data_IF_296551738855
#
_entry.id   IF_296551738855
#
_cell.length_a   1.000
_cell.length_b   1.000
_cell.length_c   1.000
_cell.angle_alpha   90.00
_cell.angle_beta   90.00
_cell.angle_gamma   90.00
#
_symmetry.space_group_name_H-M   'P 1'
#
loop_
_entity.id
_entity.type
_entity.pdbx_description
1 polymer ?
#
# COMPACT_ATOMS: atom_id res chain seq x y z
N UNK A 1 3.02 21.31 -15.35
CA UNK A 1 3.28 20.06 -14.58
C UNK A 1 1.57 19.65 -14.33
N UNK A 2 0.86 18.64 -14.41
CA UNK A 2 -0.75 18.30 -14.48
C UNK A 2 -0.35 17.14 -12.93
N UNK A 3 -0.80 17.76 -11.95
CA UNK A 3 -0.99 17.02 -10.65
C UNK A 3 -2.12 16.49 -10.70
N UNK A 4 -1.91 14.55 -11.43
CA UNK A 4 -3.21 13.58 -11.40
C UNK A 4 -3.59 13.04 -10.25
N UNK A 5 -3.34 13.79 -9.01
CA UNK A 5 -3.36 12.95 -7.55
C UNK A 5 -5.02 13.37 -7.32
N UNK A 6 -5.91 12.96 -6.94
CA UNK A 6 -7.25 13.07 -6.34
C UNK A 6 -6.86 13.34 -4.62
N UNK A 7 -6.29 13.33 -4.35
CA UNK A 7 -5.96 13.38 -2.75
C UNK A 7 -4.11 13.85 -2.41
N UNK A 8 -4.02 14.99 -1.06
CA UNK A 8 -3.06 15.01 -0.77
C UNK A 8 -2.37 13.69 -0.05
N UNK A 9 -1.22 13.47 -0.26
CA UNK A 9 -0.82 12.62 0.75
C UNK A 9 0.45 12.88 2.18
N UNK A 10 0.08 12.32 2.90
CA UNK A 10 0.78 12.40 4.38
C UNK A 10 1.70 11.47 4.61
N UNK A 11 2.90 11.91 4.66
CA UNK A 11 4.08 10.64 4.78
C UNK A 11 3.86 10.64 6.42
N UNK A 12 4.35 8.86 6.95
CA UNK A 12 3.75 8.46 7.26
C UNK A 12 5.01 7.24 7.48
N UNK A 13 5.31 6.50 8.79
CA UNK A 13 6.29 5.38 8.99
C UNK A 13 5.59 4.41 10.05
N UNK A 14 5.15 3.36 8.95
CA UNK A 14 4.10 2.62 10.02
C UNK A 14 4.63 1.09 9.33
N UNK A 15 3.96 0.27 10.51
CA UNK A 15 4.48 -1.55 10.20
C UNK A 15 3.06 -1.12 9.19
N UNK A 16 2.75 -2.16 8.52
CA UNK A 16 2.02 -2.74 7.85
C UNK A 16 1.67 -4.38 7.20
N UNK A 17 0.67 -4.80 7.03
CA UNK A 17 1.28 -6.43 6.55
C UNK A 17 0.31 -6.54 5.03
N UNK A 18 0.43 -7.05 4.23
CA UNK A 18 -0.24 -7.39 2.88
C UNK A 18 -0.50 -8.41 3.16
N UNK A 19 -1.75 -9.16 2.98
CA UNK A 19 -2.85 -10.46 2.65
C UNK A 19 -3.21 -10.59 1.69
N UNK A 20 -2.83 -11.83 0.97
CA UNK A 20 -3.19 -12.22 -0.32
C UNK A 20 -3.19 -14.07 -0.03
N UNK A 21 -4.04 -14.62 -0.46
CA UNK A 21 -4.60 -16.12 -0.39
C UNK A 21 -4.24 -16.38 1.10
N UNK A 22 -3.22 -17.20 1.39
CA UNK A 22 -2.93 -17.61 2.55
C UNK A 22 -1.70 -16.94 3.28
N UNK A 23 -1.30 -16.13 2.54
CA UNK A 23 0.32 -15.14 2.70
C UNK A 23 0.34 -14.06 2.99
N UNK A 24 0.76 -13.68 4.53
CA UNK A 24 1.21 -12.04 5.22
C UNK A 24 2.21 -11.89 4.82
N UNK A 25 2.90 -10.73 4.12
CA UNK A 25 3.92 -9.90 3.70
C UNK A 25 3.65 -9.01 4.69
N UNK A 26 4.84 -8.51 5.24
CA UNK A 26 5.13 -7.36 6.14
C UNK A 26 6.07 -6.25 5.04
N UNK A 27 5.21 -4.91 5.67
CA UNK A 27 5.74 -4.06 4.92
C UNK A 27 5.89 -2.80 5.34
N UNK A 28 6.64 -1.28 5.07
CA UNK A 28 6.43 -0.32 5.71
C UNK A 28 5.96 0.38 4.92
N UNK A 29 4.40 0.97 5.43
CA UNK A 29 4.02 2.50 4.87
C UNK A 29 4.37 3.78 4.77
N UNK A 30 4.92 4.07 3.94
CA UNK A 30 5.54 5.34 3.07
C UNK A 30 4.47 6.72 3.10
N UNK A 31 3.76 6.73 2.56
CA UNK A 31 2.54 7.79 2.56
C UNK A 31 1.42 7.17 2.65
N UNK A 32 0.13 7.78 3.08
CA UNK A 32 -1.23 7.34 3.01
C UNK A 32 -1.79 8.63 2.29
N UNK A 33 -2.91 8.47 1.59
CA UNK A 33 -4.10 9.78 1.35
C UNK A 33 -5.40 8.34 1.59
N UNK A 34 -6.19 9.85 1.17
CA UNK A 34 -7.57 9.08 1.57
C UNK A 34 -7.71 7.51 0.20
N UNK A 35 -7.26 8.01 -0.46
CA UNK A 35 -7.47 7.01 -1.52
C UNK A 35 -6.24 5.71 -2.29
N UNK A 36 -4.99 6.27 -1.53
CA UNK A 36 -4.33 4.89 -1.19
C UNK A 36 -2.84 5.20 -0.85
N UNK A 37 -1.81 4.69 -0.85
CA UNK A 37 -0.98 4.34 -0.24
C UNK A 37 0.72 4.28 -1.10
N UNK A 38 1.46 4.39 -0.10
CA UNK A 38 2.93 4.18 -0.54
C UNK A 38 3.59 2.75 0.45
N UNK A 39 4.05 2.08 -0.29
CA UNK A 39 4.67 1.10 0.91
C UNK A 39 6.06 0.72 0.11
N UNK A 40 6.60 0.25 1.17
CA UNK A 40 8.33 -0.14 0.98
C UNK A 40 8.23 -1.88 1.36
N UNK A 41 8.56 -2.62 0.42
CA UNK A 41 8.74 -4.49 0.88
C UNK A 41 9.93 -4.84 0.88
N UNK A 42 10.48 -6.00 1.88
CA UNK A 42 12.15 -6.04 2.32
C UNK A 42 12.09 -6.83 0.95
N UNK A 43 11.72 -7.29 -0.21
CA UNK A 43 12.16 -8.26 -1.18
C UNK A 43 11.30 -7.75 -2.13
N UNK A 44 11.87 -8.16 -3.59
CA UNK A 44 11.07 -8.14 -4.79
C UNK A 44 9.95 -8.98 -4.56
N UNK A 45 8.36 -9.08 -4.19
CA UNK A 45 7.19 -9.77 -4.12
C UNK A 45 6.52 -9.80 -5.51
N UNK A 46 6.20 -10.74 -6.02
CA UNK A 46 5.13 -10.31 -7.01
C UNK A 46 3.54 -10.40 -6.64
N UNK A 47 3.17 -9.44 -6.31
CA UNK A 47 1.67 -9.48 -6.12
C UNK A 47 0.61 -9.29 -6.92
N UNK A 48 -0.59 -9.79 -6.41
CA UNK A 48 -1.65 -10.55 -7.07
C UNK A 48 -2.34 -8.79 -7.57
N UNK A 49 -3.51 -9.18 -8.40
CA UNK A 49 -4.28 -7.63 -8.68
C UNK A 49 -4.75 -7.59 -7.69
N UNK A 50 -5.34 -7.93 -6.75
CA UNK A 50 -6.26 -7.11 -5.51
C UNK A 50 -5.66 -8.05 -4.28
N UNK A 51 -5.20 -7.53 -2.62
CA UNK A 51 -5.19 -7.60 -1.90
C UNK A 51 -5.68 -6.65 -0.78
N UNK A 52 -5.12 -7.20 0.33
CA UNK A 52 -5.40 -6.73 1.57
C UNK A 52 -4.17 -6.06 2.35
N UNK A 53 -4.32 -4.25 2.56
CA UNK A 53 -3.51 -3.90 2.95
C UNK A 53 -4.02 -3.58 4.50
N UNK A 54 -3.21 -4.55 5.57
CA UNK A 54 -3.72 -3.73 6.98
C UNK A 54 -2.13 -3.33 8.03
N UNK A 55 -2.76 -2.19 8.94
CA UNK A 55 -2.00 -1.65 9.81
C UNK A 55 -2.74 -1.81 11.20
N UNK A 56 -2.09 -2.87 11.34
CA UNK A 56 -2.77 -3.01 13.22
C UNK A 56 -2.91 -1.86 14.25
N UNK A 57 -1.93 -1.11 13.83
CA UNK A 57 -1.59 0.04 15.25
C UNK A 57 -2.99 1.17 14.61
N UNK A 58 -3.53 1.62 13.66
CA UNK A 58 -4.52 1.83 13.04
C UNK A 58 -5.93 1.74 13.40
N UNK A 59 -6.46 0.02 12.97
CA UNK A 59 -7.43 0.07 13.39
C UNK A 59 -7.59 -0.29 11.48
N UNK A 60 -6.59 -0.35 10.49
CA UNK A 60 -6.95 -0.20 9.38
C UNK A 60 -7.15 -1.25 8.58
N UNK A 61 -7.90 -1.56 7.67
CA UNK A 61 -7.73 -2.82 6.78
C UNK A 61 -8.33 -2.26 5.57
N UNK A 62 -7.81 -2.00 4.26
CA UNK A 62 -8.32 -1.67 3.33
C UNK A 62 -8.18 -2.68 2.16
N UNK A 63 -8.63 -2.99 1.16
CA UNK A 63 -8.66 -4.23 -0.07
C UNK A 63 -7.96 -3.05 -1.01
N UNK A 64 -7.02 -3.67 -2.19
CA UNK A 64 -5.51 -2.15 -2.58
C UNK A 64 -5.25 -3.16 -3.75
N UNK A 65 -5.42 -2.42 -5.14
CA UNK A 65 -4.63 -2.57 -6.22
C UNK A 65 -3.44 -2.40 -6.63
N UNK A 66 -2.49 -2.51 -6.85
CA UNK A 66 -1.30 -1.85 -7.11
C UNK A 66 -1.80 -1.33 -8.77
N UNK A 67 -0.88 0.12 -8.36
CA UNK A 67 -0.86 1.30 -9.73
C UNK A 67 0.54 1.76 -10.31
N UNK A 68 1.08 1.50 -9.84
CA UNK A 68 3.07 1.15 -9.70
C UNK A 68 3.98 0.73 -8.89
N UNK A 69 5.19 0.25 -9.29
CA UNK A 69 6.43 -0.50 -9.09
C UNK A 69 7.39 0.07 -9.43
N UNK A 70 8.17 0.63 -8.75
CA UNK A 70 9.74 0.66 -8.74
C UNK A 70 10.53 0.37 -7.59
N UNK A 71 11.53 -0.74 -8.36
CA UNK A 71 11.77 -2.02 -7.23
C UNK A 71 11.39 -2.27 -6.26
N UNK A 72 11.68 -1.69 -4.46
CA UNK A 72 10.63 -2.33 -3.33
C UNK A 72 9.71 -1.58 -2.92
N UNK A 73 9.74 -0.34 -3.65
CA UNK A 73 8.79 0.49 -3.22
C UNK A 73 7.34 -0.08 -4.29
N UNK A 74 5.83 0.47 -4.02
CA UNK A 74 4.61 0.05 -4.43
C UNK A 74 3.67 1.01 -4.04
N UNK A 75 3.15 1.54 -5.23
CA UNK A 75 2.19 2.26 -5.07
C UNK A 75 0.60 1.53 -4.94
N UNK A 76 -0.31 2.11 -4.19
CA UNK A 76 -1.24 1.19 -4.37
C UNK A 76 -2.43 2.13 -4.05
N UNK A 77 -4.07 1.50 -4.32
CA UNK A 77 -4.97 2.15 -4.54
C UNK A 77 -5.83 1.43 -3.73
N UNK A 78 -6.69 1.94 -3.19
CA UNK A 78 -7.74 1.10 -2.24
C UNK A 78 -9.08 1.41 -3.16
N UNK A 79 -9.34 0.34 -3.15
CA UNK A 79 -10.74 -0.59 -3.89
C UNK A 79 -11.73 -0.15 -2.93
N UNK A 80 -12.76 0.72 -2.73
CA UNK A 80 -14.56 0.53 -2.68
C UNK A 80 -14.77 -1.19 -2.61
#
# INVERSE_FOLDING_TARGET
MIEKRAAQRHRVFKGGTITFESSGIPCTVRNMSAGGAAIDLDTPVTLPQSFTLSIARDDFVRNCRTVWRSDKRVGLAFVQ
#
